data_IF_392565832361
#
_entry.id   IF_392565832361
#
_cell.length_a   1.000
_cell.length_b   1.000
_cell.length_c   1.000
_cell.angle_alpha   90.00
_cell.angle_beta   90.00
_cell.angle_gamma   90.00
#
_symmetry.space_group_name_H-M   'P 1'
#
loop_
_entity.id
_entity.type
_entity.pdbx_description
1 polymer ?
#
# COMPACT_ATOMS: atom_id res chain seq x y z
N UNK A 1 -6.49 4.41 10.73
CA UNK A 1 -5.58 3.71 10.23
C UNK A 1 -4.01 3.91 10.19
N UNK A 2 -3.19 3.42 10.29
CA UNK A 2 -1.46 3.48 10.29
C UNK A 2 -0.77 3.31 9.08
N UNK A 3 -0.54 3.73 8.21
CA UNK A 3 0.44 3.51 7.61
C UNK A 3 1.71 2.98 7.98
N UNK A 4 1.82 1.52 7.80
CA UNK A 4 3.80 1.67 8.56
C UNK A 4 4.36 1.09 7.67
N UNK A 5 5.41 2.13 7.35
CA UNK A 5 6.51 1.20 5.79
C UNK A 5 6.87 0.14 5.94
N UNK A 6 6.76 -0.53 4.50
CA UNK A 6 7.88 -2.02 4.73
C UNK A 6 7.00 -3.08 5.65
N UNK A 7 5.78 -2.73 6.41
CA UNK A 7 5.53 -3.56 7.08
C UNK A 7 3.83 -3.86 7.10
N UNK A 8 2.80 -2.93 6.63
CA UNK A 8 1.61 -3.00 6.16
C UNK A 8 0.46 -1.72 6.81
N UNK A 9 -0.95 -2.06 6.99
CA UNK A 9 -1.51 -0.57 6.96
C UNK A 9 -2.46 -1.53 8.10
N UNK A 10 -2.43 -0.39 9.18
CA UNK A 10 -3.09 -1.21 10.83
C UNK A 10 -2.77 -2.48 11.01
N UNK A 11 -4.02 -2.74 11.10
CA UNK A 11 -3.49 -4.73 11.80
C UNK A 11 -2.97 -5.56 10.63
N UNK A 12 -2.76 -5.41 9.31
CA UNK A 12 -2.61 -5.77 8.06
C UNK A 12 -1.02 -5.77 8.36
N UNK A 13 -0.24 -7.08 7.88
CA UNK A 13 1.29 -7.24 7.59
C UNK A 13 1.57 -7.80 6.68
N UNK A 14 2.08 -7.23 6.29
CA UNK A 14 2.53 -8.26 4.39
C UNK A 14 3.28 -9.46 5.34
N UNK A 15 2.76 -10.54 4.45
CA UNK A 15 2.80 -12.11 4.77
C UNK A 15 1.84 -12.77 4.65
N UNK A 16 0.81 -12.02 5.44
CA UNK A 16 -0.57 -12.55 5.87
C UNK A 16 -1.25 -13.30 4.89
N UNK A 17 -1.81 -14.75 5.40
CA UNK A 17 -2.96 -15.21 4.32
C UNK A 17 -4.27 -14.33 4.19
N UNK A 18 -4.90 -14.83 3.31
CA UNK A 18 -6.25 -14.93 3.29
C UNK A 18 -7.18 -14.99 4.23
N UNK A 19 -7.15 -15.78 5.01
CA UNK A 19 -7.59 -16.69 6.29
C UNK A 19 -6.68 -16.02 7.44
N UNK A 20 -6.05 -15.10 7.31
CA UNK A 20 -5.38 -14.07 8.66
C UNK A 20 -6.35 -12.87 8.36
N UNK A 21 -6.44 -12.94 7.43
CA UNK A 21 -6.91 -11.15 7.00
C UNK A 21 -8.50 -11.31 7.28
N UNK A 22 -9.14 -12.53 6.60
CA UNK A 22 -10.60 -12.35 7.28
C UNK A 22 -10.79 -12.65 8.40
N UNK A 23 -9.77 -13.26 9.11
CA UNK A 23 -10.11 -13.52 10.86
C UNK A 23 -10.32 -11.85 11.69
N UNK A 24 -9.42 -10.81 11.04
CA UNK A 24 -9.36 -9.20 11.20
C UNK A 24 -10.31 -8.84 11.02
N UNK A 25 -10.71 -8.82 9.56
CA UNK A 25 -11.74 -7.37 8.97
C UNK A 25 -13.19 -8.75 8.35
N UNK A 26 -13.16 -9.76 8.64
CA UNK A 26 -14.02 -10.77 7.74
C UNK A 26 -13.73 -10.66 6.55
N UNK A 27 -14.72 -11.53 5.70
CA UNK A 27 -14.60 -11.69 4.43
C UNK A 27 -15.10 -10.34 3.15
N UNK A 28 -14.19 -10.43 2.32
CA UNK A 28 -14.08 -8.87 1.60
C UNK A 28 -15.39 -8.59 0.47
N UNK A 29 -15.68 -7.54 0.29
CA UNK A 29 -17.23 -6.68 -0.46
C UNK A 29 -16.39 -7.61 -1.80
N UNK A 30 -15.28 -8.06 -2.22
CA UNK A 30 -15.52 -8.79 -3.61
C UNK A 30 -13.91 -9.15 -3.42
N UNK A 31 -13.41 -10.52 -4.23
CA UNK A 31 -12.66 -11.18 -4.70
C UNK A 31 -12.74 -11.30 -6.07
N UNK A 32 -11.63 -11.32 -6.43
CA UNK A 32 -11.28 -11.83 -7.92
C UNK A 32 -9.70 -11.83 -7.84
N UNK A 33 -9.81 -12.65 -9.67
CA UNK A 33 -8.24 -12.62 -9.68
C UNK A 33 -7.98 -11.79 -10.87
N UNK A 34 -6.35 -11.29 -10.98
CA UNK A 34 -5.67 -10.45 -11.55
C UNK A 34 -5.14 -10.87 -12.58
N UNK A 35 -4.88 -10.24 -13.78
CA UNK A 35 -3.81 -10.68 -14.82
C UNK A 35 -3.20 -11.82 -14.85
N UNK A 36 -2.88 -11.81 -13.24
CA UNK A 36 -1.16 -12.37 -13.13
C UNK A 36 -1.67 -13.41 -12.36
N UNK A 37 -2.85 -13.83 -11.80
CA UNK A 37 -3.87 -14.79 -11.26
C UNK A 37 -3.52 -14.78 -9.77
N UNK A 38 -2.87 -13.14 -9.49
CA UNK A 38 -3.10 -13.26 -7.90
C UNK A 38 -4.11 -12.89 -7.61
N UNK A 39 -4.51 -13.03 -6.17
CA UNK A 39 -6.06 -13.44 -5.72
C UNK A 39 -6.24 -11.55 -4.81
N UNK A 40 -7.08 -10.88 -5.58
CA UNK A 40 -7.47 -9.76 -5.07
C UNK A 40 -8.26 -10.00 -3.75
N UNK A 41 -8.20 -8.60 -2.87
CA UNK A 41 -9.52 -8.48 -2.02
C UNK A 41 -9.84 -7.40 -1.91
N UNK A 42 -11.15 -6.71 -2.09
CA UNK A 42 -11.59 -5.18 -1.96
C UNK A 42 -12.32 -5.32 -0.63
N UNK A 43 -12.30 -4.38 0.17
CA UNK A 43 -12.85 -3.85 1.61
C UNK A 43 -13.35 -2.41 1.06
N UNK A 44 -14.65 -2.64 0.66
CA UNK A 44 -15.55 -0.91 0.23
C UNK A 44 -15.21 -0.11 1.20
N UNK A 45 -15.84 -0.36 2.67
CA UNK A 45 -15.88 0.11 3.94
C UNK A 45 -14.86 0.81 4.33
N UNK A 46 -13.43 -0.10 3.78
CA UNK A 46 -12.40 0.62 4.62
C UNK A 46 -11.86 1.27 3.30
N UNK A 47 -12.12 0.89 2.36
CA UNK A 47 -11.05 1.67 0.66
C UNK A 47 -9.83 1.08 1.32
N UNK A 48 -9.42 -0.57 0.94
CA UNK A 48 -8.90 -0.85 0.65
C UNK A 48 -8.66 -2.01 -0.21
N UNK A 49 -7.58 -2.12 -0.93
CA UNK A 49 -7.59 -3.38 -2.10
C UNK A 49 -5.95 -4.28 -1.45
N UNK A 50 -6.03 -5.22 -1.32
CA UNK A 50 -4.86 -6.22 -1.03
C UNK A 50 -4.90 -7.09 -2.47
N UNK A 51 -3.28 -7.60 -2.49
CA UNK A 51 -3.05 -8.55 -3.53
C UNK A 51 -2.17 -9.13 -2.73
N UNK A 52 -2.82 -10.50 -3.03
CA UNK A 52 -2.27 -11.96 -2.58
C UNK A 52 -1.70 -12.39 -3.46
N UNK A 53 0.24 -12.74 -3.34
CA UNK A 53 0.07 -13.21 -4.51
C UNK A 53 0.65 -14.52 -4.83
N UNK A 54 0.46 -14.94 -6.37
CA UNK A 54 0.30 -15.96 -6.31
C UNK A 54 1.55 -17.07 -6.43
N UNK A 55 2.39 -16.43 -7.04
CA UNK A 55 4.01 -16.75 -6.61
C UNK A 55 4.70 -16.80 -5.37
N UNK A 56 3.94 -16.33 -4.18
CA UNK A 56 4.22 -16.70 -3.25
C UNK A 56 3.20 -17.44 -1.95
N UNK A 57 3.19 -18.05 -2.42
CA UNK A 57 1.67 -19.08 -1.62
C UNK A 57 0.69 -18.30 -1.45
N UNK A 58 0.27 -17.14 -1.98
CA UNK A 58 -0.96 -16.20 -2.05
C UNK A 58 -0.51 -15.66 -0.83
N UNK A 59 0.38 -14.76 -0.31
CA UNK A 59 0.48 -13.77 1.00
C UNK A 59 0.53 -12.70 0.55
N UNK A 60 0.09 -11.92 1.33
CA UNK A 60 -0.29 -10.31 1.16
C UNK A 60 1.09 -9.94 1.24
N UNK A 61 1.33 -9.07 -0.45
CA UNK A 61 2.26 -8.65 -0.73
C UNK A 61 2.57 -6.73 -1.01
N UNK A 62 0.90 -6.72 -1.29
CA UNK A 62 0.60 -5.28 -1.71
C UNK A 62 -0.90 -4.38 -1.19
N UNK A 63 -0.93 -3.48 -0.98
CA UNK A 63 -1.96 -2.67 -0.55
C UNK A 63 -2.18 -1.05 -1.32
N UNK A 64 -3.41 -1.30 -1.28
CA UNK A 64 -3.66 0.07 -2.05
C UNK A 64 -4.62 0.85 -0.78
N UNK A 65 -4.49 2.02 -0.42
CA UNK A 65 -5.39 2.24 0.09
C UNK A 65 -5.93 3.90 -0.01
N UNK A 66 -7.16 4.19 -0.10
CA UNK A 66 -7.60 5.31 0.28
C UNK A 66 -8.76 6.46 0.77
N UNK A 67 -8.67 5.76 1.95
CA UNK A 67 -9.37 6.25 2.87
C UNK A 67 -8.49 7.84 3.38
N UNK A 68 -9.50 8.61 3.57
CA UNK A 68 -9.40 10.16 4.12
C UNK A 68 -8.90 9.93 6.04
N UNK A 69 -8.90 8.63 6.34
CA UNK A 69 -8.68 8.41 7.90
C UNK A 69 -6.57 7.60 7.57
N UNK A 70 -6.17 7.63 6.35
CA UNK A 70 -5.19 6.70 6.23
C UNK A 70 -3.98 8.29 7.21
N UNK A 71 -3.06 7.57 8.06
CA UNK A 71 -2.11 8.45 8.45
C UNK A 71 -0.55 7.60 8.08
N UNK A 72 -0.04 8.64 7.57
CA UNK A 72 1.61 8.05 7.36
C UNK A 72 2.48 9.05 8.34
N UNK A 73 3.60 8.58 8.98
CA UNK A 73 4.17 9.42 10.27
C UNK A 73 2.63 10.27 11.01
N UNK A 74 2.04 10.18 11.12
CA UNK A 74 0.95 10.69 12.00
C UNK A 74 -0.17 11.35 11.69
N UNK A 75 0.21 11.43 10.03
CA UNK A 75 -0.56 12.94 8.90
C UNK A 75 -1.13 12.20 8.76
N UNK A 76 -1.96 12.97 8.16
CA UNK A 76 -3.01 12.72 6.69
C UNK A 76 -2.87 13.09 5.48
N UNK A 77 -2.68 11.83 4.77
CA UNK A 77 -2.15 12.22 3.25
C UNK A 77 -3.25 12.13 2.31
N UNK A 78 -4.22 11.61 2.15
CA UNK A 78 -5.51 11.26 0.71
C UNK A 78 -6.39 12.74 0.76
N UNK A 79 -6.19 13.27 -0.25
CA UNK A 79 -6.76 14.47 0.00
C UNK A 79 -6.35 16.31 0.23
N UNK A 80 -5.01 15.96 0.07
CA UNK A 80 -3.93 16.79 0.17
C UNK A 80 -3.16 16.95 -1.35
N UNK A 81 -2.55 18.14 -0.73
CA UNK A 81 -1.69 18.51 -2.39
C UNK A 81 -0.27 17.68 -2.09
N UNK A 82 0.21 17.07 -3.01
CA UNK A 82 1.51 16.25 -2.70
C UNK A 82 2.24 16.49 -2.47
N UNK A 83 2.78 18.03 -2.94
CA UNK A 83 3.53 19.02 -2.30
C UNK A 83 3.85 19.05 -1.25
N UNK A 84 2.60 19.44 -0.09
CA UNK A 84 2.57 19.88 1.07
C UNK A 84 2.87 17.96 2.02
N UNK A 85 2.48 16.96 1.45
CA UNK A 85 2.38 15.75 1.87
C UNK A 85 4.54 15.92 1.92
N UNK A 86 4.90 16.20 0.64
CA UNK A 86 6.15 15.75 0.73
C UNK A 86 6.87 16.16 1.94
N UNK A 87 6.78 17.52 1.95
CA UNK A 87 7.47 18.36 2.80
C UNK A 87 7.27 17.73 4.02
N UNK A 88 5.99 17.43 4.36
CA UNK A 88 6.09 16.88 5.83
C UNK A 88 7.19 15.66 6.12
N UNK A 89 6.99 15.01 5.04
CA UNK A 89 7.86 13.53 5.06
C UNK A 89 9.17 14.31 5.04
N UNK A 90 9.85 14.68 5.69
CA UNK A 90 11.23 15.27 5.86
C UNK A 90 12.29 14.36 6.31
N UNK A 91 12.09 13.11 6.67
CA UNK A 91 12.60 12.20 6.82
C UNK A 91 13.49 11.86 5.69
N UNK A 92 14.76 11.28 6.19
CA UNK A 92 15.89 10.68 5.80
C UNK A 92 15.31 9.05 4.47
N UNK A 93 14.30 8.68 4.75
CA UNK A 93 13.88 7.37 3.97
C UNK A 93 12.66 8.10 3.12
N UNK A 94 12.27 9.36 3.30
CA UNK A 94 11.22 9.83 2.21
C UNK A 94 11.40 10.64 1.81
N UNK A 95 13.24 10.86 1.35
CA UNK A 95 13.77 12.04 0.55
C UNK A 95 13.69 12.06 -0.70
N UNK A 96 13.67 10.69 -1.54
CA UNK A 96 13.74 10.47 -2.75
C UNK A 96 12.53 10.00 -3.30
N UNK A 97 11.95 10.88 -4.58
CA UNK A 97 10.98 10.59 -5.30
C UNK A 97 10.62 10.54 -6.46
N UNK A 98 10.62 9.59 -7.21
CA UNK A 98 10.12 9.70 -8.69
C UNK A 98 9.00 9.55 -9.05
N UNK A 99 8.76 10.74 -10.15
CA UNK A 99 7.66 11.01 -10.64
C UNK A 99 7.28 10.09 -11.95
N UNK A 100 5.93 9.54 -11.97
CA UNK A 100 5.56 8.90 -13.53
C UNK A 100 4.32 9.32 -13.68
N UNK A 101 4.30 10.23 -15.06
CA UNK A 101 3.14 10.66 -15.70
C UNK A 101 2.01 9.50 -16.40
N UNK A 102 0.88 9.15 -15.81
CA UNK A 102 0.18 8.40 -16.79
C UNK A 102 -1.32 9.78 -17.18
N UNK A 103 -1.66 9.53 -18.35
CA UNK A 103 -2.60 11.05 -18.46
C UNK A 103 -2.98 11.70 -17.69
N UNK A 104 -3.66 11.89 -16.84
CA UNK A 104 -4.45 12.50 -15.95
C UNK A 104 -3.88 12.42 -14.35
N UNK A 105 -3.26 11.23 -14.41
CA UNK A 105 -2.50 10.81 -13.10
C UNK A 105 -1.30 11.21 -13.45
N UNK A 106 -1.10 11.06 -12.11
CA UNK A 106 0.87 11.37 -11.95
C UNK A 106 1.18 10.67 -10.28
N UNK A 107 1.90 9.52 -10.48
CA UNK A 107 2.44 8.62 -9.32
C UNK A 107 3.96 9.33 -9.07
N UNK A 108 3.78 9.24 -7.81
CA UNK A 108 5.00 9.78 -7.28
C UNK A 108 5.79 8.62 -6.16
N UNK A 109 7.00 7.86 -6.42
CA UNK A 109 7.32 6.25 -6.29
C UNK A 109 8.55 6.78 -5.00
N UNK A 110 8.56 6.43 -4.08
CA UNK A 110 9.51 6.28 -3.09
C UNK A 110 10.10 5.00 -2.98
N UNK A 111 11.34 4.75 -3.62
CA UNK A 111 11.68 3.16 -3.79
C UNK A 111 12.06 2.36 -2.54
N UNK A 112 12.71 3.36 -1.80
CA UNK A 112 13.19 3.38 -0.08
C UNK A 112 12.08 2.62 0.75
N UNK A 113 10.74 2.76 1.05
CA UNK A 113 10.06 2.49 1.89
C UNK A 113 8.85 1.30 0.69
N UNK A 114 9.51 1.67 -0.37
CA UNK A 114 7.99 0.83 -1.37
C UNK A 114 6.69 1.38 -1.47
N UNK A 115 6.65 2.59 -2.05
CA UNK A 115 5.38 2.94 -1.69
C UNK A 115 4.83 4.38 -2.72
N UNK A 116 4.33 4.40 -3.23
CA UNK A 116 3.44 5.40 -4.92
C UNK A 116 2.58 6.32 -3.34
N UNK A 117 2.93 7.48 -3.76
CA UNK A 117 1.42 8.31 -3.84
C UNK A 117 1.22 8.53 -5.28
N UNK A 118 -0.39 7.87 -5.04
CA UNK A 118 -0.97 8.75 -6.69
C UNK A 118 -1.89 10.01 -6.47
N UNK A 119 -1.38 10.26 -7.42
CA UNK A 119 -2.14 12.40 -7.39
C UNK A 119 -3.27 12.09 -8.67
N UNK A 120 -4.26 12.69 -8.59
CA UNK A 120 -4.77 13.72 -9.50
C UNK A 120 -5.20 15.01 -9.55
N UNK A 121 -5.03 15.53 -10.25
CA UNK A 121 -4.50 17.33 -10.22
C UNK A 121 -4.18 18.04 -9.07
N UNK A 122 -2.82 17.44 -8.77
CA UNK A 122 -2.16 17.31 -7.86
C UNK A 122 -2.76 16.67 -6.22
N UNK A 123 -3.52 16.83 -6.36
CA UNK A 123 -3.90 15.79 -4.98
C UNK A 123 -3.71 14.46 -4.50
N UNK A 124 -3.22 14.09 -3.41
CA UNK A 124 -2.88 12.28 -3.24
C UNK A 124 -4.38 11.62 -3.18
N UNK A 125 -4.68 11.10 -4.33
CA UNK A 125 -6.09 9.86 -4.26
C UNK A 125 -5.89 8.74 -3.53
N UNK A 126 -4.50 8.00 -3.72
CA UNK A 126 -4.27 6.57 -3.04
C UNK A 126 -2.79 6.81 -2.62
N UNK A 127 -2.64 5.73 -1.43
CA UNK A 127 -1.37 5.51 -1.38
C UNK A 127 -1.06 4.08 -1.24
N UNK A 128 -0.14 3.47 -2.06
CA UNK A 128 -0.10 2.29 -2.29
C UNK A 128 1.53 1.59 -1.84
N UNK A 129 1.44 0.21 -0.82
CA UNK A 129 2.14 0.25 -0.41
C UNK A 129 2.72 -1.37 -0.33
N UNK A 130 3.82 -1.91 -0.88
CA UNK A 130 3.91 -2.70 -1.23
C UNK A 130 5.22 -3.66 -0.07
N UNK A 131 5.30 -5.12 0.03
CA UNK A 131 6.58 -5.71 0.85
C UNK A 131 7.47 -5.66 0.14
N UNK A 132 8.97 -5.02 1.16
CA UNK A 132 10.51 -4.86 0.76
C UNK A 132 10.58 -6.14 -0.03
N UNK A 133 11.49 -6.30 -1.16
CA UNK A 133 12.00 -7.08 -1.62
C UNK A 133 13.81 -6.73 -1.16
N UNK A 134 14.38 -7.85 -0.41
CA UNK A 134 16.39 -7.82 -0.14
C UNK A 134 16.83 -7.84 -1.54
N UNK A 135 17.92 -7.48 -1.12
CA UNK A 135 19.21 -7.84 -2.19
C UNK A 135 19.64 -9.03 -3.11
N UNK A 136 18.43 -10.42 -2.26
CA UNK A 136 18.44 -11.22 -2.97
C UNK A 136 17.16 -11.73 -3.64
N UNK A 137 16.85 -10.64 -4.08
CA UNK A 137 15.16 -10.66 -4.71
C UNK A 137 13.88 -11.63 -3.86
N UNK A 138 14.45 -11.50 -2.63
CA UNK A 138 13.36 -12.23 -1.92
C UNK A 138 12.36 -11.09 -0.84
N UNK A 139 11.45 -11.75 -0.85
CA UNK A 139 10.50 -11.04 -0.21
C UNK A 139 11.19 -11.01 1.15
N UNK A 140 10.88 -9.46 1.83
CA UNK A 140 10.84 -9.82 3.40
C UNK A 140 9.41 -10.03 4.30
N UNK A 141 9.23 -11.02 4.67
CA UNK A 141 7.70 -11.32 4.85
C UNK A 141 8.12 -10.78 6.17
N UNK A 142 6.89 -9.84 6.72
CA UNK A 142 6.95 -9.52 8.29
C UNK A 142 6.12 -10.25 9.18
N UNK A 143 5.03 -10.68 8.68
CA UNK A 143 4.03 -11.83 9.77
C UNK A 143 4.64 -12.93 9.14
N UNK A 144 4.57 -13.07 11.11
CA UNK A 144 5.32 -14.71 11.77
C UNK A 144 4.26 -15.68 12.26
N UNK A 145 3.73 -16.53 11.91
CA UNK A 145 2.57 -17.12 12.72
C UNK A 145 3.05 -17.99 14.21
#
# INVERSE_FOLDING_TARGET
MKITPKIGIDKLIFGMLQKDVEALYGKPSKSFKDEDENTIYQYNALKLRLTFYKDESFKLGYIVGSSPELLLLDKKVIGRPVSEVQKELTSKDFAKWEKEEFDTLENYFNEENWMILQTEFDDVTKVEVGAIINAKDEFEWKFKK
#
